data_IF_039068187204
#
_entry.id   IF_039068187204
#
_cell.length_a   1.000
_cell.length_b   1.000
_cell.length_c   1.000
_cell.angle_alpha   90.00
_cell.angle_beta   90.00
_cell.angle_gamma   90.00
#
_symmetry.space_group_name_H-M   'P 1'
#
loop_
_entity.id
_entity.type
_entity.pdbx_description
1 polymer ?
#
# COMPACT_ATOMS: atom_id res chain seq x y z
N UNK A 1 20.20 3.09 9.04
CA UNK A 1 18.97 3.29 9.04
C UNK A 1 18.47 1.65 8.60
N UNK A 2 17.28 1.00 9.35
CA UNK A 2 17.09 -0.45 9.13
C UNK A 2 16.39 -0.20 7.33
N UNK A 3 16.23 -1.60 6.94
CA UNK A 3 15.40 -1.83 6.13
C UNK A 3 13.55 -1.67 6.58
N UNK A 4 13.83 -2.36 8.40
CA UNK A 4 12.79 -2.50 8.69
C UNK A 4 11.30 -1.40 9.11
N UNK A 5 12.34 0.40 8.74
CA UNK A 5 11.58 1.21 8.99
C UNK A 5 10.91 1.77 7.47
N UNK A 6 11.66 1.43 6.37
CA UNK A 6 11.05 1.60 5.15
C UNK A 6 9.79 1.14 4.87
N UNK A 7 9.72 -0.70 5.35
CA UNK A 7 8.86 -1.52 5.43
C UNK A 7 7.71 -1.31 6.28
N UNK A 8 7.98 -0.51 7.62
CA UNK A 8 6.57 0.10 8.08
C UNK A 8 6.09 0.87 7.46
N UNK A 9 6.73 2.10 7.53
CA UNK A 9 6.18 3.57 6.64
C UNK A 9 5.34 3.03 5.12
N UNK A 10 5.91 2.17 4.47
CA UNK A 10 5.08 1.31 3.21
C UNK A 10 4.03 0.46 4.09
N UNK A 11 3.61 -0.36 4.88
CA UNK A 11 3.18 -0.95 5.79
C UNK A 11 1.58 0.09 5.87
N UNK A 12 2.10 1.70 6.79
CA UNK A 12 0.98 2.36 6.76
C UNK A 12 0.46 3.13 5.90
N UNK A 13 1.64 3.40 4.79
CA UNK A 13 1.00 4.13 4.09
C UNK A 13 -0.63 3.11 3.23
N UNK A 14 0.13 1.69 3.29
CA UNK A 14 -1.13 0.85 2.61
C UNK A 14 -2.36 0.79 3.17
N UNK A 15 -2.31 0.62 4.71
CA UNK A 15 -3.13 1.03 5.45
C UNK A 15 -4.33 2.34 4.77
N UNK A 16 -3.85 3.57 5.06
CA UNK A 16 -4.18 4.51 4.55
C UNK A 16 -4.87 4.78 3.42
N UNK A 17 -4.26 3.97 2.18
CA UNK A 17 -4.92 3.78 1.03
C UNK A 17 -6.12 3.05 1.42
N UNK A 18 -6.09 1.80 1.79
CA UNK A 18 -7.30 0.86 1.90
C UNK A 18 -8.75 2.33 2.54
N UNK A 19 -8.10 2.23 3.38
CA UNK A 19 -9.06 2.98 4.49
C UNK A 19 -9.45 4.32 3.42
N UNK A 20 -8.85 5.26 2.42
CA UNK A 20 -9.63 5.81 1.29
C UNK A 20 -10.30 5.04 0.17
N UNK A 21 -10.12 3.89 0.17
CA UNK A 21 -10.39 3.35 -1.07
C UNK A 21 -11.74 2.90 -0.45
N UNK A 22 -12.33 2.25 0.89
CA UNK A 22 -13.37 2.56 1.38
C UNK A 22 -14.01 3.41 1.79
N UNK A 23 -14.01 4.49 1.99
CA UNK A 23 -14.60 5.52 2.34
C UNK A 23 -14.68 6.13 0.68
N UNK A 24 -13.84 5.76 -0.61
CA UNK A 24 -14.70 6.54 -1.50
C UNK A 24 -15.47 5.58 -2.48
N UNK A 25 -15.32 4.03 -1.99
CA UNK A 25 -16.13 3.32 -2.64
C UNK A 25 -17.81 3.63 -1.69
N UNK A 26 -17.98 3.76 -0.11
CA UNK A 26 -19.13 4.10 0.24
C UNK A 26 -20.08 5.47 -0.10
N UNK A 27 -19.21 6.41 -0.68
CA UNK A 27 -19.50 7.95 -0.84
C UNK A 27 -20.40 7.99 -2.44
N UNK A 28 -21.63 8.27 -2.41
CA UNK A 28 -22.31 7.85 -3.59
C UNK A 28 -22.11 8.88 -4.64
N UNK A 29 -21.06 9.94 -4.56
CA UNK A 29 -20.72 11.05 -5.30
C UNK A 29 -19.35 10.52 -5.43
N UNK A 30 -18.65 9.41 -5.31
CA UNK A 30 -17.32 9.17 -5.67
C UNK A 30 -17.02 9.32 -7.07
N UNK A 31 -15.58 9.33 -7.56
CA UNK A 31 -15.52 8.99 -9.05
C UNK A 31 -14.84 7.90 -9.09
N UNK A 32 -15.63 6.91 -10.08
CA UNK A 32 -14.62 6.01 -10.61
C UNK A 32 -13.41 5.77 -10.74
N UNK A 33 -13.11 6.94 -11.29
CA UNK A 33 -11.96 7.11 -12.00
C UNK A 33 -10.98 7.13 -10.41
N UNK A 34 -11.39 7.60 -9.57
CA UNK A 34 -10.68 7.89 -7.77
C UNK A 34 -10.46 6.72 -7.25
N UNK A 35 -11.66 6.08 -7.23
CA UNK A 35 -11.45 4.73 -7.05
C UNK A 35 -10.51 3.54 -7.32
N UNK A 36 -10.13 3.86 -8.78
CA UNK A 36 -9.50 2.80 -9.93
C UNK A 36 -8.21 3.50 -9.59
N UNK A 37 -7.65 4.98 -9.41
CA UNK A 37 -6.47 5.39 -8.95
C UNK A 37 -5.80 4.70 -7.56
N UNK A 38 -6.73 4.91 -6.47
CA UNK A 38 -6.46 5.05 -5.38
C UNK A 38 -6.44 3.20 -5.24
N UNK A 39 -6.97 2.17 -5.80
CA UNK A 39 -6.71 0.80 -5.67
C UNK A 39 -5.71 0.21 -6.34
N UNK A 40 -5.07 1.39 -7.76
CA UNK A 40 -3.67 0.98 -8.44
C UNK A 40 -2.62 1.64 -7.59
N UNK A 41 -2.60 2.44 -6.65
CA UNK A 41 -1.37 2.64 -5.63
C UNK A 41 -1.17 1.67 -4.40
N UNK A 42 -2.73 1.65 -4.71
CA UNK A 42 -3.15 0.33 -2.95
C UNK A 42 -2.33 -1.06 -3.75
N UNK A 43 -1.85 -1.47 -4.87
CA UNK A 43 -1.69 -2.42 -5.87
C UNK A 43 0.23 -2.40 -5.51
N UNK A 44 0.23 -1.08 -6.11
CA UNK A 44 1.86 -0.71 -6.20
C UNK A 44 2.61 -0.78 -4.94
N UNK A 45 1.51 -0.14 -4.05
CA UNK A 45 2.60 -0.09 -2.34
C UNK A 45 2.41 -1.44 -1.95
N UNK A 46 1.72 -2.37 -2.36
CA UNK A 46 1.32 -3.96 -2.11
C UNK A 46 2.71 -4.74 -2.63
N UNK A 47 3.27 -4.70 -3.25
CA UNK A 47 4.28 -5.01 -4.33
C UNK A 47 5.25 -4.83 -4.08
N UNK A 48 5.45 -3.63 -3.58
CA UNK A 48 6.67 -3.21 -3.31
C UNK A 48 7.14 -3.58 -1.33
N UNK A 49 5.84 -3.88 -0.79
CA UNK A 49 6.35 -4.21 0.52
C UNK A 49 6.65 -5.68 0.32
N UNK A 50 5.48 -6.79 -0.73
CA UNK A 50 6.22 -7.81 -0.91
C UNK A 50 7.43 -8.06 -1.07
N UNK A 51 8.29 -7.34 -2.45
CA UNK A 51 9.54 -7.20 -2.56
C UNK A 51 10.19 -7.12 -1.68
N UNK A 52 10.32 -5.79 -0.71
CA UNK A 52 11.31 -5.58 0.52
C UNK A 52 11.18 -6.41 1.32
N UNK A 53 10.04 -7.46 1.36
CA UNK A 53 9.84 -8.20 2.84
C UNK A 53 10.69 -9.35 2.07
N UNK A 54 10.39 -9.80 0.74
CA UNK A 54 11.29 -10.76 -0.02
C UNK A 54 13.36 -10.93 0.13
N UNK A 55 13.15 -9.51 -0.22
CA UNK A 55 14.77 -9.19 -0.24
C UNK A 55 15.26 -9.08 1.17
N UNK A 56 14.69 -8.81 2.56
CA UNK A 56 14.57 -8.88 4.10
C UNK A 56 15.38 -10.43 4.49
N UNK A 57 14.20 -11.01 3.93
CA UNK A 57 14.39 -12.96 3.79
C UNK A 57 15.83 -13.12 3.14
N UNK A 58 16.20 -12.51 2.42
CA UNK A 58 16.88 -13.22 1.37
C UNK A 58 18.50 -12.78 2.12
N UNK A 59 18.40 -11.22 2.83
CA UNK A 59 19.36 -11.13 3.17
C UNK A 59 20.13 -11.58 4.63
N UNK A 60 19.02 -12.53 5.20
CA UNK A 60 18.94 -12.78 6.27
C UNK A 60 19.89 -14.65 6.52
N UNK A 61 20.07 -15.40 5.22
CA UNK A 61 20.16 -16.55 4.99
C UNK A 61 21.54 -16.29 4.40
#
# INVERSE_FOLDING_TARGET
MSMTSHLQELRKKHQTLSDRVEEAQRSPASDGLEVKALKKQKLQIKQQIERLSEAEIRTLH
#
